data_IF_582054782005
#
_entry.id   IF_582054782005
#
_cell.length_a   1.000
_cell.length_b   1.000
_cell.length_c   1.000
_cell.angle_alpha   90.00
_cell.angle_beta   90.00
_cell.angle_gamma   90.00
#
_symmetry.space_group_name_H-M   'P 1'
#
loop_
_entity.id
_entity.type
_entity.pdbx_description
1 polymer ?
#
# COMPACT_ATOMS: atom_id res chain seq x y z
N UNK A 1 -4.81 -7.17 21.26
CA UNK A 1 -4.11 -8.21 20.18
C UNK A 1 -2.81 -8.56 20.58
N UNK A 2 -2.74 -10.05 20.12
CA UNK A 2 -1.78 -10.81 20.57
C UNK A 2 -0.70 -10.58 20.01
N UNK A 3 0.75 -11.09 19.82
CA UNK A 3 2.31 -10.45 19.29
C UNK A 3 1.84 -11.34 17.88
N UNK A 4 1.34 -12.15 17.80
CA UNK A 4 1.41 -12.72 16.80
C UNK A 4 0.69 -12.36 15.24
N UNK A 5 0.18 -11.14 15.34
CA UNK A 5 -0.52 -10.20 14.22
C UNK A 5 0.22 -9.49 14.49
N UNK A 6 1.81 -8.68 15.21
CA UNK A 6 2.63 -7.92 14.44
C UNK A 6 3.39 -8.83 13.22
N UNK A 7 3.73 -9.86 13.25
CA UNK A 7 4.74 -9.99 12.00
C UNK A 7 3.65 -10.63 10.51
N UNK A 8 2.72 -10.04 10.63
CA UNK A 8 1.63 -10.24 9.88
C UNK A 8 1.18 -9.06 8.74
N UNK A 9 1.54 -7.87 9.93
CA UNK A 9 0.75 -6.13 9.46
C UNK A 9 1.95 -5.24 9.66
N UNK A 10 2.51 -5.11 8.26
CA UNK A 10 3.43 -4.11 8.11
C UNK A 10 2.60 -2.57 8.61
N UNK A 11 3.14 -1.99 9.25
CA UNK A 11 2.87 -0.19 9.41
C UNK A 11 2.76 0.54 8.87
N UNK A 12 1.87 1.39 8.81
CA UNK A 12 2.58 2.62 7.66
C UNK A 12 2.25 3.67 8.15
N UNK A 13 3.63 4.49 7.76
CA UNK A 13 3.32 6.07 8.44
C UNK A 13 3.38 7.17 7.36
N UNK A 14 2.57 8.31 7.52
CA UNK A 14 2.31 9.46 7.13
C UNK A 14 2.23 10.84 7.53
N UNK A 15 4.31 11.73 6.86
CA UNK A 15 4.55 12.50 7.80
C UNK A 15 4.92 13.36 6.23
N UNK A 16 5.15 14.81 6.12
CA UNK A 16 5.75 15.98 5.55
C UNK A 16 7.49 16.35 5.79
N UNK A 17 7.70 15.46 7.16
CA UNK A 17 9.35 15.88 7.16
C UNK A 17 9.65 14.55 7.96
N UNK A 18 11.22 14.35 7.98
CA UNK A 18 11.65 13.01 8.57
C UNK A 18 11.52 13.14 10.15
N UNK A 19 11.52 14.55 10.94
CA UNK A 19 11.56 14.58 12.12
C UNK A 19 9.83 13.99 12.72
N UNK A 20 8.99 14.66 11.96
CA UNK A 20 7.81 14.09 12.55
C UNK A 20 7.28 12.48 11.60
N UNK A 21 8.27 11.89 10.78
CA UNK A 21 8.34 10.42 10.43
C UNK A 21 8.80 9.99 11.75
N UNK A 22 10.18 10.46 12.81
CA UNK A 22 10.91 9.44 13.87
C UNK A 22 9.95 9.61 14.72
N UNK A 23 9.03 10.30 15.20
CA UNK A 23 8.02 10.17 16.41
C UNK A 23 7.22 9.05 15.99
N UNK A 24 6.71 9.12 14.48
CA UNK A 24 5.86 7.82 14.69
C UNK A 24 6.79 6.37 14.60
N UNK A 25 7.46 6.33 13.32
CA UNK A 25 8.81 5.34 14.01
C UNK A 25 9.29 4.60 15.07
N UNK A 26 9.42 6.10 16.04
CA UNK A 26 9.65 5.58 17.55
C UNK A 26 8.81 4.55 18.32
N UNK A 27 7.35 4.77 17.60
CA UNK A 27 6.24 4.02 18.58
C UNK A 27 6.40 2.77 17.69
N UNK A 28 6.67 2.49 16.37
CA UNK A 28 6.24 1.35 15.69
C UNK A 28 7.76 0.23 16.13
N UNK A 29 8.83 0.73 16.44
CA UNK A 29 10.11 -0.04 17.00
C UNK A 29 9.66 -0.15 18.30
N UNK A 30 9.25 0.57 19.09
CA UNK A 30 8.73 -0.03 20.58
C UNK A 30 7.96 -1.28 20.61
N UNK A 31 6.94 -1.12 19.42
CA UNK A 31 5.93 -2.23 19.29
C UNK A 31 6.66 -3.46 18.33
N UNK A 32 7.67 -3.58 18.27
CA UNK A 32 8.48 -4.64 17.52
C UNK A 32 8.09 -4.84 15.99
N UNK A 33 7.91 -3.71 15.41
CA UNK A 33 8.19 -4.00 14.32
C UNK A 33 9.49 -3.60 13.08
N UNK A 34 9.83 -4.41 12.54
CA UNK A 34 10.71 -4.26 11.23
C UNK A 34 10.53 -4.05 10.06
N UNK A 35 9.36 -4.20 9.82
CA UNK A 35 9.00 -3.06 8.11
C UNK A 35 8.03 -2.08 8.46
N UNK A 36 8.55 -1.33 7.38
CA UNK A 36 7.51 0.12 7.66
C UNK A 36 7.38 0.41 6.18
N UNK A 37 6.15 1.22 5.98
CA UNK A 37 5.81 1.46 4.81
C UNK A 37 5.63 3.44 4.88
N UNK A 38 6.15 4.00 3.96
CA UNK A 38 6.17 5.40 3.96
C UNK A 38 4.75 5.90 2.86
N UNK A 39 3.74 6.65 3.13
CA UNK A 39 2.88 6.74 2.69
C UNK A 39 2.92 7.86 1.63
N UNK A 40 3.70 7.66 0.63
CA UNK A 40 2.99 9.02 -0.48
C UNK A 40 2.14 9.06 -1.35
N UNK A 41 1.03 8.13 -1.00
CA UNK A 41 -0.20 8.35 -2.15
C UNK A 41 -1.13 8.74 -1.48
N UNK A 42 -1.51 9.01 -0.21
CA UNK A 42 -2.48 9.40 0.47
C UNK A 42 -3.33 10.74 -0.46
N UNK A 43 -4.76 10.85 -1.08
CA UNK A 43 -5.02 11.97 -1.64
C UNK A 43 -5.89 12.99 -1.06
N UNK A 44 -5.87 12.59 0.57
CA UNK A 44 -7.06 13.24 0.99
C UNK A 44 -6.80 14.52 1.18
N UNK A 45 -7.40 15.82 1.32
CA UNK A 45 -7.55 17.02 0.81
C UNK A 45 -6.47 17.50 1.95
N UNK A 46 -6.95 17.98 3.20
CA UNK A 46 -6.31 18.12 3.89
C UNK A 46 -5.08 17.92 4.25
N UNK A 47 -4.26 16.67 4.40
CA UNK A 47 -3.14 15.82 4.57
C UNK A 47 -2.33 16.90 2.90
N UNK A 48 -2.59 16.68 1.65
CA UNK A 48 -2.12 16.76 0.67
C UNK A 48 -1.52 18.90 0.41
N UNK A 49 -2.68 19.14 0.97
CA UNK A 49 -2.56 20.64 1.16
C UNK A 49 -1.08 21.24 2.39
N UNK A 50 -0.51 20.23 3.16
CA UNK A 50 0.31 20.03 4.13
C UNK A 50 1.51 19.47 3.58
N UNK A 51 1.54 18.72 2.49
CA UNK A 51 2.28 18.24 1.64
C UNK A 51 2.67 16.96 2.18
N UNK A 52 1.62 16.24 2.62
CA UNK A 52 1.72 14.88 3.06
C UNK A 52 0.91 13.69 2.01
N UNK A 53 1.33 12.26 2.31
CA UNK A 53 1.14 11.51 1.40
C UNK A 53 1.49 11.87 -0.25
N UNK A 54 -0.12 12.01 -1.19
CA UNK A 54 0.58 12.51 -2.42
C UNK A 54 0.66 14.00 -2.64
N UNK A 55 0.58 14.87 -1.72
CA UNK A 55 0.85 16.08 -2.25
C UNK A 55 1.85 16.78 -1.56
N UNK A 56 2.85 15.52 -1.50
CA UNK A 56 4.31 16.02 -1.21
C UNK A 56 4.75 15.85 -2.30
N UNK A 57 4.26 15.01 -3.82
CA UNK A 57 4.93 14.59 -5.03
C UNK A 57 5.61 15.58 -5.60
N UNK A 58 5.10 17.06 -5.80
CA UNK A 58 5.34 18.04 -6.88
C UNK A 58 7.03 18.31 -6.03
N UNK A 59 7.02 18.02 -4.68
CA UNK A 59 7.97 18.49 -4.16
C UNK A 59 9.69 17.76 -3.48
N UNK A 60 10.69 17.69 -4.86
CA UNK A 60 11.32 16.32 -4.87
C UNK A 60 12.61 16.54 -3.79
N UNK A 61 12.48 18.00 -3.44
CA UNK A 61 13.55 18.49 -2.05
C UNK A 61 13.29 17.62 -0.60
N UNK A 62 11.68 18.04 -0.65
CA UNK A 62 10.91 17.80 0.56
C UNK A 62 10.88 15.99 0.77
N UNK A 63 10.66 15.63 -0.47
CA UNK A 63 10.56 13.77 -0.73
C UNK A 63 12.13 13.51 0.06
N UNK A 64 12.83 13.97 -0.64
CA UNK A 64 14.38 14.11 -0.33
C UNK A 64 14.52 13.64 1.67
N UNK A 65 14.47 15.23 1.99
CA UNK A 65 14.38 15.45 3.01
C UNK A 65 13.71 14.21 3.99
N UNK A 66 12.19 13.99 3.85
CA UNK A 66 11.62 13.13 4.39
C UNK A 66 12.26 11.21 4.39
N UNK A 67 12.80 11.05 3.53
CA UNK A 67 13.28 10.06 3.02
C UNK A 67 14.95 9.60 3.25
N UNK A 68 14.92 10.63 3.88
CA UNK A 68 16.59 10.26 5.17
C UNK A 68 16.28 9.95 6.39
N UNK A 69 15.15 9.52 6.64
CA UNK A 69 14.77 8.87 7.87
C UNK A 69 15.37 7.49 7.56
N UNK A 70 15.19 6.74 6.07
CA UNK A 70 15.46 5.45 5.59
C UNK A 70 17.05 5.17 5.73
N UNK A 71 18.03 5.81 5.67
CA UNK A 71 19.35 5.64 5.73
C UNK A 71 19.65 5.75 7.72
N UNK A 72 18.86 6.73 8.01
CA UNK A 72 19.40 6.60 10.12
C UNK A 72 18.65 5.85 10.69
N UNK A 73 17.91 4.44 10.18
CA UNK A 73 16.97 3.54 10.40
C UNK A 73 17.78 2.15 9.97
N UNK A 74 18.58 1.65 9.85
CA UNK A 74 19.27 0.70 9.05
C UNK A 74 18.51 -0.72 9.15
N UNK A 75 18.37 -0.92 10.68
CA UNK A 75 17.48 -2.08 11.22
C UNK A 75 16.31 -1.67 10.41
N UNK A 76 15.28 -0.80 9.78
CA UNK A 76 14.15 -1.21 9.38
C UNK A 76 13.85 -1.38 8.13
N UNK A 77 13.54 -2.63 7.71
CA UNK A 77 13.27 -2.52 6.34
C UNK A 77 11.84 -1.69 6.16
N UNK A 78 11.89 -0.45 5.17
CA UNK A 78 11.61 0.43 4.80
C UNK A 78 10.77 -0.05 2.67
N UNK A 79 9.65 0.15 3.11
CA UNK A 79 9.09 0.30 1.50
C UNK A 79 8.26 1.84 1.60
N UNK A 80 7.83 2.14 0.32
CA UNK A 80 7.25 3.18 -0.05
C UNK A 80 5.67 3.09 -0.96
N UNK A 81 4.81 3.70 -0.76
CA UNK A 81 3.62 3.38 -1.27
C UNK A 81 3.02 4.88 -1.91
N UNK A 82 2.92 5.25 -3.30
CA UNK A 82 2.91 6.29 -4.03
C UNK A 82 2.33 6.56 -4.56
N UNK A 83 1.65 7.49 -5.12
CA UNK A 83 1.46 7.35 -6.80
C UNK A 83 2.28 7.95 -7.61
N UNK A 84 1.95 8.37 -9.12
CA UNK A 84 2.07 8.68 -10.74
C UNK A 84 2.32 10.26 -10.26
N UNK A 85 2.01 11.00 -9.22
CA UNK A 85 1.95 12.67 -9.44
C UNK A 85 0.80 13.02 -8.28
N UNK A 86 0.80 14.35 -7.39
CA UNK A 86 -0.41 15.34 -7.20
C UNK A 86 -1.33 15.47 -8.53
N UNK A 87 -0.39 16.29 -9.57
CA UNK A 87 -1.20 17.07 -10.19
C UNK A 87 -0.57 16.34 -11.83
N UNK A 88 0.63 16.09 -12.06
CA UNK A 88 1.20 15.78 -13.14
C UNK A 88 2.20 14.01 -13.18
N UNK A 89 1.45 13.45 -13.80
CA UNK A 89 1.98 11.75 -14.23
C UNK A 89 3.55 11.91 -13.99
N UNK A 90 4.17 12.92 -14.45
CA UNK A 90 5.81 12.95 -14.54
C UNK A 90 6.41 13.13 -13.25
N UNK A 91 5.55 13.60 -12.27
CA UNK A 91 5.98 14.16 -11.20
C UNK A 91 6.74 12.78 -10.06
N UNK A 92 6.84 11.36 -10.61
CA UNK A 92 6.98 10.29 -9.84
C UNK A 92 8.34 9.98 -10.86
N UNK A 93 8.82 10.91 -12.07
CA UNK A 93 9.99 10.51 -12.47
C UNK A 93 11.39 11.51 -12.39
N UNK A 94 10.62 12.43 -11.70
CA UNK A 94 11.64 13.18 -10.94
C UNK A 94 12.21 12.96 -9.67
N UNK A 95 11.40 11.88 -9.37
CA UNK A 95 11.65 11.29 -7.66
C UNK A 95 12.11 9.97 -7.96
N UNK A 96 12.62 9.63 -8.93
CA UNK A 96 13.33 8.45 -9.01
C UNK A 96 14.71 8.40 -9.00
N UNK A 97 15.41 8.73 -9.46
CA UNK A 97 16.80 9.25 -9.12
C UNK A 97 16.92 9.05 -7.06
N UNK A 98 15.91 9.78 -6.90
CA UNK A 98 15.98 10.09 -5.10
C UNK A 98 15.76 8.32 -4.21
N UNK A 99 14.79 7.96 -5.04
CA UNK A 99 14.63 6.48 -4.72
C UNK A 99 15.10 5.53 -4.91
N UNK A 100 15.73 5.71 -5.58
CA UNK A 100 16.87 4.74 -6.57
C UNK A 100 18.01 4.66 -6.09
N UNK A 101 18.36 5.58 -4.74
CA UNK A 101 19.70 5.61 -3.95
C UNK A 101 19.30 5.32 -2.92
N UNK A 102 18.12 4.65 -2.10
CA UNK A 102 17.80 4.49 -1.01
C UNK A 102 17.67 3.06 -1.10
N UNK A 103 18.13 2.48 0.29
CA UNK A 103 17.65 1.05 0.38
C UNK A 103 16.45 0.68 0.80
N UNK A 104 15.43 0.87 -0.11
CA UNK A 104 14.14 0.63 0.15
C UNK A 104 13.83 -0.89 -0.27
N UNK A 105 13.28 -1.61 0.01
CA UNK A 105 12.75 -2.82 -0.15
C UNK A 105 11.87 -3.22 -1.60
N UNK A 106 10.53 -2.05 -1.61
CA UNK A 106 9.86 -2.13 -2.74
C UNK A 106 9.24 -0.59 -2.74
N UNK A 107 8.96 -0.73 -4.04
CA UNK A 107 8.12 0.36 -4.30
C UNK A 107 6.61 0.23 -4.83
N UNK A 108 5.64 0.63 -4.50
CA UNK A 108 4.08 0.34 -4.08
C UNK A 108 3.45 1.72 -5.52
N UNK A 109 2.80 1.34 -6.69
CA UNK A 109 3.29 2.41 -7.35
C UNK A 109 1.33 2.07 -7.60
N UNK A 110 0.52 3.55 -7.46
CA UNK A 110 -0.86 3.45 -7.85
C UNK A 110 -0.94 4.16 -8.85
N UNK A 111 -1.09 3.99 -10.26
CA UNK A 111 -0.87 4.94 -11.52
C UNK A 111 -2.06 5.61 -11.76
N UNK A 112 -2.48 6.67 -10.60
CA UNK A 112 -3.50 7.68 -10.72
C UNK A 112 -2.42 8.91 -10.06
N UNK A 113 -3.60 10.37 -9.83
CA UNK A 113 -2.97 11.29 -9.66
C UNK A 113 -3.44 11.50 -8.40
N UNK A 114 -2.58 12.32 -7.52
CA UNK A 114 -3.64 12.68 -6.28
C UNK A 114 -4.84 13.31 -6.51
N UNK A 115 -4.97 14.37 -7.06
CA UNK A 115 -6.17 15.03 -7.70
C UNK A 115 -7.38 14.27 -7.90
N UNK A 116 -6.74 12.87 -8.31
CA UNK A 116 -8.16 12.65 -8.99
C UNK A 116 -8.66 11.63 -8.49
N UNK A 117 -8.30 11.18 -7.51
CA UNK A 117 -8.82 10.20 -5.84
C UNK A 117 -8.15 8.90 -6.22
N UNK A 118 -10.04 8.51 -7.00
CA UNK A 118 -10.05 7.04 -7.46
C UNK A 118 -10.90 6.99 -8.79
N UNK A 119 -11.51 8.29 -8.92
CA UNK A 119 -12.08 8.94 -10.73
C UNK A 119 -11.11 8.48 -11.18
N UNK A 120 -11.98 8.35 -12.86
CA UNK A 120 -11.28 7.44 -14.10
C UNK A 120 -10.54 6.44 -14.17
N UNK A 121 -9.50 5.90 -15.02
CA UNK A 121 -8.73 4.85 -15.16
C UNK A 121 -7.27 4.99 -14.29
N UNK A 122 -6.70 3.93 -14.89
CA UNK A 122 -5.60 4.20 -14.34
C UNK A 122 -4.51 4.33 -15.61
N UNK A 123 -3.31 5.00 -15.17
CA UNK A 123 -2.60 5.61 -16.11
C UNK A 123 -1.58 4.51 -16.08
N UNK A 124 -1.47 3.38 -17.24
CA UNK A 124 -0.68 2.51 -17.62
C UNK A 124 0.84 3.09 -18.40
N UNK A 125 0.60 4.01 -19.23
CA UNK A 125 1.24 4.51 -19.56
C UNK A 125 2.55 5.15 -18.81
N UNK A 126 2.00 5.96 -17.92
CA UNK A 126 2.92 6.86 -16.73
C UNK A 126 3.25 5.80 -15.74
N UNK A 127 3.14 4.53 -15.66
CA UNK A 127 3.14 3.23 -14.64
C UNK A 127 4.13 3.33 -15.77
N UNK A 128 4.16 2.54 -16.57
CA UNK A 128 5.30 1.73 -17.50
C UNK A 128 6.57 3.15 -17.73
N UNK A 129 6.31 4.24 -17.74
CA UNK A 129 7.13 5.31 -18.29
C UNK A 129 8.07 5.04 -16.63
N UNK A 130 7.49 5.31 -15.09
CA UNK A 130 8.27 4.85 -14.18
C UNK A 130 8.99 3.79 -13.86
N UNK A 131 8.66 2.28 -14.33
CA UNK A 131 8.94 0.78 -14.78
C UNK A 131 10.21 1.47 -15.44
N UNK A 132 10.64 1.87 -16.08
CA UNK A 132 11.86 2.29 -16.75
C UNK A 132 12.91 2.84 -16.00
N UNK A 133 12.44 3.62 -15.46
CA UNK A 133 13.34 4.27 -14.36
C UNK A 133 14.06 4.05 -13.49
N UNK A 134 12.64 2.60 -12.64
CA UNK A 134 12.67 2.39 -10.87
C UNK A 134 13.75 1.53 -11.07
N UNK A 135 14.66 1.23 -10.43
CA UNK A 135 15.71 0.56 -10.09
C UNK A 135 15.44 -0.57 -8.92
N UNK A 136 14.53 -0.62 -8.14
CA UNK A 136 13.51 -0.99 -7.18
C UNK A 136 12.51 -2.31 -7.67
N UNK A 137 12.64 -2.77 -6.78
CA UNK A 137 11.34 -3.99 -6.82
C UNK A 137 10.03 -3.30 -7.08
N UNK A 138 9.29 -3.25 -8.12
CA UNK A 138 7.70 -2.87 -8.14
C UNK A 138 6.85 -3.38 -8.07
N UNK A 139 5.85 -2.66 -7.17
CA UNK A 139 4.36 -3.59 -6.85
C UNK A 139 3.33 -2.96 -7.55
N UNK A 140 2.41 -3.16 -8.26
CA UNK A 140 1.54 -2.52 -9.04
C UNK A 140 0.28 -2.64 -8.38
N UNK A 141 -0.91 -0.99 -7.53
CA UNK A 141 -1.93 -1.08 -6.98
C UNK A 141 -2.56 -0.50 -7.68
N UNK A 142 -3.90 -0.96 -8.67
CA UNK A 142 -5.15 -0.11 -9.13
C UNK A 142 -5.97 -0.96 -9.58
N UNK A 143 -7.01 -0.55 -9.55
CA UNK A 143 -8.34 -0.99 -9.87
C UNK A 143 -8.13 -2.72 -10.73
N UNK A 144 -7.62 -3.45 -9.78
CA UNK A 144 -8.22 -4.61 -9.28
C UNK A 144 -9.03 -5.76 -8.67
N UNK A 145 -10.12 -6.34 -9.46
CA UNK A 145 -11.35 -6.41 -8.68
C UNK A 145 -11.70 -8.03 -8.86
N UNK A 146 -11.08 -8.81 -9.51
CA UNK A 146 -11.38 -9.87 -10.24
C UNK A 146 -9.72 -11.27 -10.64
N UNK A 147 -9.93 -11.89 -11.11
CA UNK A 147 -8.88 -12.82 -11.37
C UNK A 147 -8.04 -12.45 -12.92
N UNK A 148 -9.36 -11.90 -13.56
CA UNK A 148 -8.41 -11.49 -15.13
C UNK A 148 -7.70 -10.21 -14.90
N UNK A 149 -8.01 -9.20 -13.97
CA UNK A 149 -7.46 -8.05 -14.01
C UNK A 149 -6.36 -8.55 -13.68
N UNK A 150 -6.03 -9.53 -12.54
CA UNK A 150 -4.35 -9.82 -12.54
C UNK A 150 -3.65 -10.36 -13.18
N UNK A 151 -4.33 -11.54 -13.77
CA UNK A 151 -3.90 -12.30 -14.66
C UNK A 151 -3.78 -10.96 -16.05
N UNK A 152 -4.23 -9.78 -16.61
CA UNK A 152 -3.89 -8.82 -17.67
C UNK A 152 -2.64 -8.12 -16.71
N UNK A 153 -2.43 -7.34 -15.61
CA UNK A 153 -1.78 -7.04 -15.22
C UNK A 153 -0.32 -7.83 -15.10
N UNK A 154 0.06 -9.10 -14.38
CA UNK A 154 0.68 -10.32 -14.76
C UNK A 154 1.39 -10.53 -16.08
N UNK A 155 0.34 -10.15 -16.89
CA UNK A 155 0.82 -10.30 -18.19
C UNK A 155 1.25 -9.30 -19.19
N UNK A 156 1.33 -8.17 -18.82
CA UNK A 156 1.67 -6.80 -19.38
C UNK A 156 3.32 -6.41 -19.08
N UNK A 157 2.54 -6.45 -17.74
CA UNK A 157 4.15 -6.36 -16.89
C UNK A 157 5.06 -7.48 -15.55
N UNK A 158 5.75 -8.64 -17.04
CA UNK A 158 6.17 -9.62 -15.84
C UNK A 158 6.68 -10.22 -14.98
N UNK A 159 7.25 -8.67 -14.71
CA UNK A 159 8.96 -8.31 -14.06
C UNK A 159 8.45 -7.62 -12.50
N UNK A 160 7.06 -7.23 -12.16
CA UNK A 160 6.43 -6.84 -10.98
C UNK A 160 6.85 -7.79 -9.92
N UNK A 161 7.33 -7.10 -8.75
CA UNK A 161 7.34 -7.33 -7.46
C UNK A 161 6.16 -8.48 -7.04
N UNK A 162 5.34 -7.80 -7.20
CA UNK A 162 4.13 -8.26 -6.89
C UNK A 162 2.26 -7.20 -7.56
N UNK A 163 1.69 -7.78 -7.15
CA UNK A 163 0.24 -6.59 -7.01
C UNK A 163 -0.44 -6.57 -5.66
N UNK A 164 -0.65 -5.16 -5.22
CA UNK A 164 -1.48 -5.00 -4.34
C UNK A 164 -3.08 -4.66 -4.30
N UNK A 165 -4.02 -5.66 -3.79
CA UNK A 165 -5.02 -5.42 -3.74
C UNK A 165 -5.45 -4.63 -2.67
N UNK A 166 -6.30 -3.61 -3.05
CA UNK A 166 -7.35 -2.79 -1.92
C UNK A 166 -8.65 -3.22 -1.63
N UNK A 167 -9.54 -2.55 -3.11
CA UNK A 167 -10.73 -2.66 -3.04
C UNK A 167 -11.51 -3.65 -3.04
N UNK A 168 -10.60 -4.38 -4.40
CA UNK A 168 -11.40 -6.25 -4.83
C UNK A 168 -11.21 -7.04 -3.87
N UNK A 169 -10.33 -6.73 -2.79
CA UNK A 169 -10.52 -7.72 -1.64
C UNK A 169 -11.63 -7.38 -0.79
N UNK A 170 -12.19 -6.23 -0.88
CA UNK A 170 -13.11 -5.82 -0.11
C UNK A 170 -14.63 -6.56 -0.49
N UNK A 171 -14.92 -6.38 -1.86
CA UNK A 171 -15.65 -6.92 -2.86
C UNK A 171 -15.52 -8.28 -3.14
N UNK A 172 -14.52 -8.70 -3.28
CA UNK A 172 -14.22 -10.52 -3.30
C UNK A 172 -12.99 -11.07 -2.22
N UNK A 173 -13.82 -11.12 -1.07
CA UNK A 173 -12.19 -11.45 -0.05
C UNK A 173 -11.91 -13.21 -0.06
N UNK A 174 -12.07 -14.12 -1.45
CA UNK A 174 -11.14 -15.11 -1.83
C UNK A 174 -10.41 -14.33 -3.05
N UNK A 175 -10.30 -13.67 -3.27
CA UNK A 175 -9.52 -12.96 -5.07
C UNK A 175 -8.31 -13.49 -4.55
N UNK A 176 -7.39 -13.80 -3.47
CA UNK A 176 -6.17 -14.01 -3.06
C UNK A 176 -6.35 -15.66 -3.76
N UNK A 177 -7.61 -16.12 -3.40
CA UNK A 177 -6.99 -17.43 -3.29
C UNK A 177 -7.55 -18.05 -4.91
N UNK A 178 -8.77 -17.34 -5.81
CA UNK A 178 -9.18 -17.52 -7.15
C UNK A 178 -7.77 -17.21 -7.60
N UNK A 179 -6.87 -16.17 -7.41
CA UNK A 179 -5.61 -16.21 -8.14
C UNK A 179 -4.51 -17.41 -7.87
N UNK A 180 -4.92 -17.84 -6.79
CA UNK A 180 -3.63 -18.96 -6.37
C UNK A 180 -4.31 -20.14 -6.65
N UNK A 181 -5.44 -20.46 -7.24
CA UNK A 181 -5.89 -21.90 -7.53
C UNK A 181 -6.35 -21.64 -9.06
N UNK A 182 -5.81 -20.75 -9.47
CA UNK A 182 -6.33 -20.19 -10.73
C UNK A 182 -7.34 -20.97 -11.58
N UNK A 183 -8.70 -20.35 -10.52
CA UNK A 183 -9.97 -20.42 -10.87
C UNK A 183 -11.21 -19.63 -10.02
N UNK A 184 -11.91 -19.04 -10.80
CA UNK A 184 -12.95 -18.09 -9.82
C UNK A 184 -14.01 -19.39 -8.85
N UNK A 185 -14.02 -19.32 -8.01
CA UNK A 185 -14.76 -19.94 -6.75
C UNK A 185 -16.56 -19.96 -7.33
N UNK A 186 -16.92 -21.15 -6.96
CA UNK A 186 -18.63 -20.76 -7.48
C UNK A 186 -19.46 -20.58 -6.15
N UNK A 187 -20.49 -19.50 -6.55
CA UNK A 187 -21.00 -18.62 -5.84
C UNK A 187 -21.92 -19.63 -4.23
N UNK A 188 -21.69 -20.50 -4.53
CA UNK A 188 -22.01 -21.79 -3.01
C UNK A 188 -20.72 -21.45 -2.11
N UNK A 189 -19.94 -22.13 -3.27
CA UNK A 189 -17.94 -22.35 -2.28
C UNK A 189 -18.15 -20.69 -1.23
N UNK A 190 -18.05 -19.53 -2.14
CA UNK A 190 -17.95 -18.01 -1.59
C UNK A 190 -18.73 -17.99 -0.42
N UNK A 191 -20.11 -18.60 -0.39
CA UNK A 191 -21.14 -18.27 0.80
C UNK A 191 -20.48 -19.16 1.75
N UNK A 192 -20.26 -20.24 1.73
CA UNK A 192 -19.73 -20.73 2.90
C UNK A 192 -18.12 -21.11 3.35
N UNK A 193 -17.69 -20.53 2.62
CA UNK A 193 -15.93 -19.46 3.16
C UNK A 193 -16.31 -18.10 3.81
N UNK A 194 -17.21 -17.55 3.19
CA UNK A 194 -17.83 -16.25 3.69
C UNK A 194 -18.36 -16.47 5.42
N UNK A 195 -19.33 -17.43 5.12
CA UNK A 195 -19.80 -18.17 6.44
C UNK A 195 -18.69 -18.50 7.50
N UNK A 196 -18.04 -18.96 7.09
CA UNK A 196 -16.69 -19.81 8.06
C UNK A 196 -16.13 -18.52 8.63
N UNK A 197 -15.40 -17.47 7.39
CA UNK A 197 -14.84 -16.74 8.28
C UNK A 197 -15.58 -15.44 9.15
N UNK A 198 -16.80 -15.20 8.47
CA UNK A 198 -17.61 -14.60 9.47
C UNK A 198 -17.63 -15.37 11.05
N UNK A 199 -17.82 -16.73 11.12
CA UNK A 199 -18.06 -16.83 12.57
C UNK A 199 -16.20 -16.98 13.04
N UNK A 200 -15.43 -17.41 12.30
CA UNK A 200 -14.27 -17.22 12.83
C UNK A 200 -13.82 -15.64 13.32
N UNK A 201 -13.97 -14.49 13.02
CA UNK A 201 -14.57 -13.33 12.99
C UNK A 201 -14.86 -13.67 14.23
N UNK A 202 -16.28 -13.85 14.55
CA UNK A 202 -17.53 -13.32 15.80
C UNK A 202 -16.76 -14.10 17.01
N UNK A 203 -16.20 -15.17 17.03
CA UNK A 203 -15.83 -16.29 17.86
C UNK A 203 -14.61 -15.78 18.64
N UNK A 204 -13.64 -15.04 17.67
CA UNK A 204 -12.36 -14.56 17.97
C UNK A 204 -12.72 -12.66 18.78
N UNK A 205 -13.68 -12.44 18.64
CA UNK A 205 -13.99 -10.87 18.89
C UNK A 205 -14.98 -10.91 20.31
N UNK A 206 -16.12 -12.02 20.34
CA UNK A 206 -17.04 -12.11 21.34
C UNK A 206 -16.46 -12.34 22.62
N UNK A 207 -15.29 -13.00 22.87
CA UNK A 207 -14.41 -13.04 23.82
C UNK A 207 -14.03 -11.67 24.31
N UNK A 208 -13.18 -10.80 23.59
CA UNK A 208 -13.22 -9.79 23.83
C UNK A 208 -14.32 -8.25 24.01
N UNK A 209 -15.28 -9.19 23.66
CA UNK A 209 -16.69 -7.93 23.80
C UNK A 209 -17.63 -8.03 25.66
N UNK A 210 -17.11 -9.55 26.25
CA UNK A 210 -17.96 -10.21 27.12
C UNK A 210 -16.82 -9.07 28.59
N UNK A 211 -17.05 -7.82 28.47
CA UNK A 211 -16.68 -6.58 29.31
C UNK A 211 -17.04 -5.19 28.72
N UNK A 212 -17.99 -5.24 28.05
CA UNK A 212 -18.84 -4.00 27.78
C UNK A 212 -20.56 -4.59 27.12
N UNK A 213 -21.20 -3.97 27.35
CA UNK A 213 -22.37 -3.64 26.74
C UNK A 213 -22.69 -3.46 25.10
N UNK A 214 -22.28 -4.91 24.19
CA UNK A 214 -22.36 -5.10 23.22
C UNK A 214 -23.63 -4.79 22.76
N UNK A 215 -24.10 -3.68 21.96
CA UNK A 215 -25.25 -3.41 20.91
C UNK A 215 -24.61 -3.37 19.88
N UNK A 216 -24.97 -4.27 18.89
CA UNK A 216 -24.30 -3.94 17.70
C UNK A 216 -25.80 -3.77 16.81
#
# INVERSE_FOLDING_TARGET
RGLGDVYKRQPQLIASSAEKAEVILSLFIEKGYQEVDINLGCPFPLLAKRHNGSGILPYPEEVKALLSIVTRYPQISFSVKMRLGWEQPDECLALAPILNDLPLRQITMHPRLGKQGYKGEVDLQGFSAFREVCRLPLVYNGDIHNLEDIQRISAQFPSLAGIMIGRGLLANPALALEYKENRTLAPDEMRDRLKSMHKSVYNNYDVLLEGGEGQL
#
